data_IF_540515878812
#
_entry.id   IF_540515878812
#
_cell.length_a   1.000
_cell.length_b   1.000
_cell.length_c   1.000
_cell.angle_alpha   90.00
_cell.angle_beta   90.00
_cell.angle_gamma   90.00
#
_symmetry.space_group_name_H-M   'P 1'
#
loop_
_entity.id
_entity.type
_entity.pdbx_description
1 polymer ?
#
# COMPACT_ATOMS: atom_id res chain seq x y z
N UNK A 1 -31.28 -25.49 9.72
CA UNK A 1 -30.60 -25.27 8.66
C UNK A 1 -29.43 -24.44 8.77
N UNK A 2 -29.40 -22.99 9.76
CA UNK A 2 -28.08 -22.54 10.18
C UNK A 2 -27.19 -23.37 11.09
N UNK A 3 -27.84 -24.24 12.08
CA UNK A 3 -27.10 -25.73 12.32
C UNK A 3 -26.68 -26.89 11.98
N UNK A 4 -27.11 -27.29 10.71
CA UNK A 4 -26.31 -28.14 10.17
C UNK A 4 -25.03 -27.68 9.28
N UNK A 5 -25.37 -26.05 8.60
CA UNK A 5 -23.75 -25.30 8.31
C UNK A 5 -22.82 -25.08 9.18
N UNK A 6 -23.29 -25.30 10.52
CA UNK A 6 -22.17 -24.79 11.62
C UNK A 6 -22.23 -23.23 11.62
N UNK A 7 -23.08 -22.78 11.22
CA UNK A 7 -23.32 -20.96 11.04
C UNK A 7 -24.47 -20.47 12.28
N UNK A 8 -23.83 -19.68 12.72
CA UNK A 8 -25.30 -18.92 13.35
C UNK A 8 -26.57 -18.01 12.86
N UNK A 9 -27.79 -18.32 13.47
CA UNK A 9 -28.54 -18.41 12.72
C UNK A 9 -28.91 -16.76 11.68
N UNK A 10 -27.79 -15.92 13.13
CA UNK A 10 -28.00 -14.56 12.17
C UNK A 10 -27.01 -13.99 11.17
N UNK A 11 -26.16 -15.24 11.08
CA UNK A 11 -25.30 -15.49 9.68
C UNK A 11 -25.94 -15.37 8.45
N UNK A 12 -26.81 -16.44 8.12
CA UNK A 12 -27.54 -17.31 7.71
C UNK A 12 -28.62 -16.17 7.01
N UNK A 13 -29.41 -15.77 7.89
CA UNK A 13 -30.39 -14.56 7.96
C UNK A 13 -30.33 -13.59 7.46
N UNK A 14 -29.01 -12.89 7.49
CA UNK A 14 -28.46 -11.54 6.66
C UNK A 14 -27.57 -11.95 5.34
N UNK A 15 -27.19 -13.32 5.21
CA UNK A 15 -26.83 -13.65 3.76
C UNK A 15 -28.08 -13.46 3.20
N UNK A 16 -29.23 -14.28 2.92
CA UNK A 16 -30.36 -14.65 2.74
C UNK A 16 -30.98 -13.24 2.32
N UNK A 17 -31.01 -12.32 3.74
CA UNK A 17 -31.96 -10.96 3.13
C UNK A 17 -30.90 -10.12 1.99
N UNK A 18 -29.59 -10.36 2.23
CA UNK A 18 -28.81 -9.21 1.72
C UNK A 18 -29.12 -9.86 -0.04
N UNK A 19 -29.36 -10.92 -0.45
CA UNK A 19 -29.01 -11.49 -1.57
C UNK A 19 -30.46 -11.79 -2.41
N UNK A 20 -31.62 -10.90 -2.12
CA UNK A 20 -32.76 -11.42 -2.69
C UNK A 20 -33.82 -11.98 -1.92
N UNK A 21 -33.66 -12.25 -0.11
CA UNK A 21 -35.01 -13.07 0.95
C UNK A 21 -34.28 -14.32 0.33
N UNK A 22 -35.81 -14.76 0.81
CA UNK A 22 -35.68 -16.12 0.62
C UNK A 22 -36.44 -17.04 -0.76
N UNK A 23 -37.31 -16.11 -1.51
CA UNK A 23 -37.94 -16.52 -2.73
C UNK A 23 -36.86 -16.22 -4.06
N UNK A 24 -35.89 -15.52 -3.61
CA UNK A 24 -34.88 -14.91 -4.31
C UNK A 24 -33.86 -14.96 -4.52
N UNK A 25 -33.05 -15.78 -3.45
CA UNK A 25 -31.72 -16.02 -3.13
C UNK A 25 -31.23 -17.06 -4.17
N UNK A 26 -30.20 -16.75 -4.89
CA UNK A 26 -29.65 -17.51 -5.98
C UNK A 26 -28.11 -17.76 -5.27
N UNK A 27 -27.22 -18.69 -4.94
CA UNK A 27 -26.43 -19.04 -4.37
C UNK A 27 -24.87 -18.63 -5.72
N UNK A 28 -25.11 -18.46 -6.65
CA UNK A 28 -24.18 -18.44 -7.63
C UNK A 28 -23.96 -16.53 -7.67
N UNK A 29 -25.32 -16.31 -7.80
CA UNK A 29 -25.50 -14.70 -7.77
C UNK A 29 -24.75 -14.02 -6.19
N UNK A 30 -25.48 -14.72 -5.48
CA UNK A 30 -25.01 -14.17 -4.05
C UNK A 30 -23.16 -14.60 -3.81
N UNK A 31 -22.57 -15.87 -4.68
CA UNK A 31 -20.90 -16.12 -4.34
C UNK A 31 -19.97 -14.56 -5.20
N UNK A 32 -20.81 -14.50 -6.28
CA UNK A 32 -20.40 -13.24 -6.98
C UNK A 32 -20.44 -12.09 -6.46
N UNK A 33 -21.53 -11.50 -5.71
CA UNK A 33 -21.90 -10.57 -4.76
C UNK A 33 -20.75 -10.42 -3.67
N UNK A 34 -20.05 -11.74 -3.38
CA UNK A 34 -19.25 -11.81 -2.15
C UNK A 34 -18.30 -11.69 -2.69
N UNK A 35 -18.02 -11.87 -3.46
CA UNK A 35 -16.41 -11.76 -4.67
C UNK A 35 -16.34 -10.36 -4.24
N UNK A 36 -17.21 -9.80 -5.21
CA UNK A 36 -17.16 -8.51 -5.61
C UNK A 36 -17.22 -7.28 -4.44
N UNK A 37 -17.74 -7.66 -3.49
CA UNK A 37 -17.76 -7.12 -2.55
C UNK A 37 -16.46 -7.05 -1.31
N UNK A 38 -15.59 -8.04 -1.72
CA UNK A 38 -14.80 -8.74 -1.06
C UNK A 38 -13.06 -7.63 -1.95
N UNK A 39 -13.38 -7.55 -2.75
CA UNK A 39 -12.51 -7.03 -3.56
C UNK A 39 -11.99 -5.25 -2.53
N UNK A 40 -12.80 -5.13 -1.99
CA UNK A 40 -12.52 -3.79 -1.19
C UNK A 40 -12.06 -2.94 -1.56
N UNK A 41 -11.41 -2.19 -3.01
CA UNK A 41 -10.93 -1.00 -3.57
C UNK A 41 -10.71 -0.05 -2.89
N UNK A 42 -9.65 0.32 -2.23
CA UNK A 42 -9.64 1.41 -1.63
C UNK A 42 -9.04 2.32 -2.98
N UNK A 43 -9.83 3.12 -2.99
CA UNK A 43 -9.39 4.94 -4.33
C UNK A 43 -7.84 4.81 -3.61
N UNK A 44 -6.66 4.93 -4.32
CA UNK A 44 -6.09 5.67 -4.03
C UNK A 44 -5.68 6.82 -4.02
N UNK A 45 -4.92 7.12 -2.64
CA UNK A 45 -4.58 8.74 -2.55
C UNK A 45 -4.41 9.68 -3.44
N UNK A 46 -3.33 9.33 -4.66
CA UNK A 46 -3.38 10.38 -5.77
C UNK A 46 -4.27 10.30 -6.73
N UNK A 47 -5.63 9.32 -7.07
CA UNK A 47 -6.67 9.27 -7.24
C UNK A 47 -7.81 10.15 -6.61
N UNK A 48 -7.65 10.57 -5.39
CA UNK A 48 -8.34 11.40 -4.76
C UNK A 48 -8.42 13.00 -4.85
N UNK A 49 -6.90 13.27 -5.02
CA UNK A 49 -6.23 14.47 -4.46
C UNK A 49 -5.34 14.74 -6.06
N UNK A 50 -6.30 15.27 -7.11
CA UNK A 50 -5.58 15.82 -8.10
C UNK A 50 -4.15 16.95 -8.30
N UNK A 51 -4.01 17.40 -7.58
CA UNK A 51 -3.01 18.47 -6.85
C UNK A 51 -2.21 18.00 -6.71
N UNK A 52 -1.89 17.19 -5.73
CA UNK A 52 -0.93 15.76 -5.34
C UNK A 52 -0.30 15.49 -6.22
N UNK A 53 -1.16 14.85 -7.08
CA UNK A 53 -1.25 13.99 -8.21
C UNK A 53 -0.21 14.70 -9.22
N UNK A 54 -0.05 16.01 -9.52
CA UNK A 54 0.40 16.57 -10.44
C UNK A 54 2.12 17.02 -10.33
N UNK A 55 1.60 17.37 -8.88
CA UNK A 55 3.04 17.30 -8.33
C UNK A 55 4.08 16.49 -8.86
N UNK A 56 3.83 14.72 -7.91
CA UNK A 56 3.97 13.98 -8.10
C UNK A 56 4.42 13.62 -9.64
N UNK A 57 3.71 13.81 -10.38
CA UNK A 57 3.96 13.43 -11.69
C UNK A 57 4.99 14.17 -12.85
N UNK A 58 4.76 15.48 -11.98
CA UNK A 58 5.90 16.63 -12.23
C UNK A 58 7.39 16.29 -12.07
N UNK A 59 7.80 15.70 -10.44
CA UNK A 59 8.95 15.65 -10.19
C UNK A 59 9.41 14.21 -10.70
N UNK A 60 8.62 13.31 -10.78
CA UNK A 60 8.84 12.20 -11.86
C UNK A 60 9.14 11.93 -13.18
N UNK A 61 8.87 13.23 -13.76
CA UNK A 61 9.30 13.48 -15.14
C UNK A 61 10.69 14.09 -15.14
N UNK A 62 11.17 15.05 -13.79
CA UNK A 62 12.19 15.66 -13.65
C UNK A 62 13.10 14.32 -12.99
N UNK A 63 13.03 13.00 -13.12
CA UNK A 63 13.49 12.05 -12.67
C UNK A 63 13.97 11.47 -11.29
N UNK A 64 12.90 12.37 -10.51
CA UNK A 64 12.72 12.65 -9.13
C UNK A 64 12.41 10.83 -8.49
N UNK A 65 13.36 10.22 -7.64
CA UNK A 65 12.87 8.71 -6.83
C UNK A 65 11.70 9.43 -5.92
N UNK A 66 10.64 8.14 -5.80
CA UNK A 66 9.44 8.22 -4.72
C UNK A 66 9.88 8.83 -3.55
N UNK A 67 11.11 8.54 -2.72
CA UNK A 67 11.43 8.62 -1.90
C UNK A 67 11.77 10.09 -1.70
N UNK A 68 12.60 10.79 -2.85
CA UNK A 68 12.71 12.28 -2.91
C UNK A 68 12.18 12.81 -2.79
N UNK A 69 10.65 12.29 -3.88
CA UNK A 69 9.41 13.29 -3.83
C UNK A 69 8.49 13.50 -2.38
N UNK A 70 8.63 12.18 -1.33
CA UNK A 70 7.67 12.15 -0.49
C UNK A 70 8.23 12.97 0.33
N UNK A 71 9.96 12.87 0.44
CA UNK A 71 10.29 13.93 1.38
C UNK A 71 10.52 15.26 0.88
N UNK A 72 10.30 15.56 -0.48
CA UNK A 72 10.14 17.14 -0.62
C UNK A 72 8.96 17.75 -0.32
N UNK A 73 7.88 16.84 -0.15
CA UNK A 73 6.59 17.01 0.02
C UNK A 73 6.42 17.84 1.18
N UNK A 74 6.77 16.67 2.15
CA UNK A 74 6.95 17.21 3.81
C UNK A 74 7.75 18.61 3.96
N UNK A 75 8.50 18.73 3.15
CA UNK A 75 9.15 20.00 3.45
C UNK A 75 8.69 21.27 2.76
N UNK A 76 7.96 21.11 1.70
CA UNK A 76 7.27 22.03 1.62
C UNK A 76 5.64 22.64 1.84
N UNK A 77 5.34 21.14 2.37
CA UNK A 77 4.09 21.36 2.73
C UNK A 77 4.06 21.40 4.23
N UNK A 78 4.24 21.62 5.27
CA UNK A 78 4.84 21.25 6.16
C UNK A 78 3.25 21.52 6.88
N UNK A 79 2.44 20.53 7.93
CA UNK A 79 1.54 20.95 8.63
C UNK A 79 0.57 20.61 7.25
N UNK A 80 0.29 20.29 5.99
CA UNK A 80 -0.85 19.59 5.26
C UNK A 80 -0.42 18.61 5.21
N UNK A 81 -1.57 17.74 5.73
CA UNK A 81 -1.99 16.28 5.52
C UNK A 81 -2.19 15.98 3.96
N UNK A 82 -3.18 16.80 3.65
CA UNK A 82 -3.71 16.51 2.33
C UNK A 82 -2.08 16.29 0.85
N UNK A 83 -1.14 17.27 1.11
CA UNK A 83 -0.09 17.44 0.52
C UNK A 83 0.78 16.50 1.16
N UNK A 84 1.01 15.28 1.98
CA UNK A 84 1.79 14.23 2.12
C UNK A 84 1.10 13.00 1.90
N UNK A 85 2.03 12.34 1.12
CA UNK A 85 2.00 10.66 1.17
C UNK A 85 3.04 10.02 0.91
N UNK A 86 3.33 9.12 1.20
CA UNK A 86 4.65 7.82 1.44
C UNK A 86 5.16 7.75 0.08
N UNK A 87 6.36 7.26 0.14
CA UNK A 87 7.23 6.68 -1.51
C UNK A 87 6.37 5.40 -1.65
N UNK A 88 6.04 4.80 -0.69
CA UNK A 88 5.46 3.46 -1.04
C UNK A 88 4.08 3.22 -1.64
N UNK A 89 3.25 4.30 -1.41
CA UNK A 89 2.03 4.96 -1.65
C UNK A 89 2.07 5.19 -3.17
N UNK A 90 3.33 6.16 -3.69
CA UNK A 90 3.68 6.31 -5.50
C UNK A 90 4.46 5.00 -5.84
N UNK A 91 4.85 4.35 -5.39
CA UNK A 91 5.17 3.15 -5.97
C UNK A 91 4.26 2.19 -5.99
N UNK A 92 2.95 1.71 -5.29
CA UNK A 92 2.48 1.39 -5.48
C UNK A 92 1.62 1.97 -6.80
N UNK A 93 1.10 3.37 -6.77
CA UNK A 93 0.46 3.76 -8.05
C UNK A 93 1.26 3.39 -9.29
N UNK A 94 2.09 3.62 -9.12
CA UNK A 94 3.09 2.98 -10.58
C UNK A 94 2.73 1.19 -10.85
N UNK A 95 3.30 0.77 -9.98
CA UNK A 95 3.13 -0.83 -10.40
C UNK A 95 1.98 -1.43 -10.12
N UNK A 96 0.83 -1.25 -9.49
CA UNK A 96 -0.02 -1.70 -8.79
C UNK A 96 -0.87 -1.37 -9.94
N UNK A 97 -1.97 -2.32 -10.73
CA UNK A 97 -2.68 -2.26 -11.41
C UNK A 97 -3.95 -1.90 -11.20
N UNK A 98 -4.62 -2.34 -9.80
CA UNK A 98 -5.30 -1.92 -9.34
C UNK A 98 -5.09 -0.50 -8.83
N UNK A 99 -4.35 0.34 -8.59
CA UNK A 99 -3.70 1.69 -8.24
C UNK A 99 -3.84 2.50 -9.05
N UNK A 100 -3.32 2.13 -10.18
CA UNK A 100 -2.45 2.72 -11.33
C UNK A 100 -3.60 3.98 -11.91
N UNK A 101 -5.05 4.22 -11.55
CA UNK A 101 -6.29 4.49 -12.00
C UNK A 101 -5.01 6.20 -11.90
N UNK A 102 -4.52 6.62 -11.51
CA UNK A 102 -3.83 7.84 -11.27
C UNK A 102 -2.87 8.25 -11.64
N UNK A 103 -1.87 7.14 -12.18
CA UNK A 103 -0.85 7.51 -12.61
C UNK A 103 -0.29 7.02 -13.78
N UNK A 104 0.29 7.61 -15.10
CA UNK A 104 0.71 7.23 -16.37
C UNK A 104 2.08 6.24 -15.74
N UNK A 105 1.81 5.03 -16.17
CA UNK A 105 2.82 3.82 -16.37
C UNK A 105 4.15 4.46 -16.75
N UNK A 106 4.43 5.53 -17.90
CA UNK A 106 5.08 5.31 -18.78
C UNK A 106 6.60 6.15 -18.16
N UNK A 107 6.03 6.74 -17.00
CA UNK A 107 6.52 7.62 -15.67
C UNK A 107 7.79 6.54 -14.94
N UNK A 108 7.39 5.22 -15.09
CA UNK A 108 8.40 4.14 -14.88
C UNK A 108 9.18 3.67 -15.17
N UNK A 109 9.60 4.32 -16.54
CA UNK A 109 11.01 4.71 -17.67
C UNK A 109 11.54 6.09 -16.69
N UNK A 110 11.31 6.44 -15.81
CA UNK A 110 12.28 8.16 -15.59
C UNK A 110 12.45 7.96 -14.18
N UNK A 111 11.94 6.28 -13.39
CA UNK A 111 13.09 5.95 -12.48
C UNK A 111 14.36 5.19 -12.43
N UNK A 112 15.44 5.30 -11.64
CA UNK A 112 16.28 4.71 -11.53
C UNK A 112 16.82 3.28 -11.92
N UNK A 113 15.38 2.57 -11.79
CA UNK A 113 15.61 1.02 -11.88
C UNK A 113 14.98 1.14 -12.90
N UNK A 114 15.05 0.52 -14.41
CA UNK A 114 14.41 0.11 -15.52
C UNK A 114 13.14 -1.50 -14.92
N UNK A 115 13.49 -1.74 -13.88
CA UNK A 115 12.93 -3.17 -13.40
C UNK A 115 11.31 -2.80 -13.88
N UNK A 116 10.45 -3.47 -14.64
CA UNK A 116 9.18 -3.53 -15.14
C UNK A 116 8.25 -3.71 -13.93
N UNK A 117 8.83 -4.65 -12.83
CA UNK A 117 7.75 -4.67 -11.71
C UNK A 117 9.14 -4.42 -10.40
N UNK A 118 8.11 -3.71 -9.31
CA UNK A 118 8.88 -3.92 -7.80
C UNK A 118 9.05 -5.27 -7.44
N UNK A 119 10.03 -5.60 -6.96
CA UNK A 119 10.46 -6.72 -5.74
C UNK A 119 10.15 -6.26 -4.43
N UNK A 120 9.15 -6.60 -3.98
CA UNK A 120 8.96 -6.65 -2.64
C UNK A 120 10.66 -6.74 -1.82
N UNK A 121 10.78 -5.75 -0.77
CA UNK A 121 11.55 -6.42 0.25
C UNK A 121 11.28 -7.11 0.59
N UNK A 122 12.38 -8.70 0.62
CA UNK A 122 11.98 -10.21 1.17
C UNK A 122 12.55 -9.26 2.34
N UNK A 123 11.83 -9.99 3.42
CA UNK A 123 13.09 -9.68 4.97
C UNK A 123 14.28 -10.30 4.75
N UNK A 124 15.29 -9.74 5.75
CA UNK A 124 16.81 -9.72 5.17
C UNK A 124 16.60 -11.22 6.16
N UNK A 125 16.39 -11.68 4.81
CA UNK A 125 17.28 -13.87 5.72
C UNK A 125 18.19 -13.20 6.40
N UNK A 126 18.69 -14.28 7.84
CA UNK A 126 19.72 -13.68 8.39
C UNK A 126 21.24 -13.92 7.54
N UNK A 127 21.88 -13.15 7.71
CA UNK A 127 22.98 -13.76 6.69
C UNK A 127 24.02 -15.15 7.31
N UNK A 128 23.31 -15.47 7.82
CA UNK A 128 24.67 -16.75 8.64
C UNK A 128 25.29 -16.08 9.90
N UNK A 129 25.81 -15.15 9.62
CA UNK A 129 26.82 -14.40 10.18
C UNK A 129 26.98 -14.25 11.73
N UNK A 130 25.50 -14.68 12.21
CA UNK A 130 25.41 -14.78 14.03
C UNK A 130 25.33 -13.33 14.44
N UNK A 131 24.92 -12.96 15.95
CA UNK A 131 25.00 -11.10 16.38
C UNK A 131 26.59 -11.37 16.87
N UNK A 132 27.03 -10.29 16.73
CA UNK A 132 28.20 -9.74 17.22
C UNK A 132 27.79 -10.05 19.01
N UNK A 133 28.34 -10.92 19.64
CA UNK A 133 28.02 -10.98 21.26
C UNK A 133 29.50 -9.90 21.93
N UNK A 134 28.81 -9.42 23.06
CA UNK A 134 29.24 -8.09 23.26
C UNK A 134 29.82 -7.15 22.78
N UNK A 135 28.70 -6.34 21.63
CA UNK A 135 28.36 -5.13 20.61
C UNK A 135 28.35 -4.20 21.67
N UNK A 136 29.16 -3.56 22.32
CA UNK A 136 29.15 -2.34 22.82
C UNK A 136 28.83 -1.09 21.60
N UNK A 137 27.64 -0.37 22.37
CA UNK A 137 27.34 0.65 21.35
C UNK A 137 28.03 1.73 21.27
N UNK A 138 28.00 2.49 20.28
CA UNK A 138 29.02 3.70 19.99
C UNK A 138 28.74 4.83 20.85
N UNK A 139 27.45 4.89 21.56
CA UNK A 139 27.03 5.77 22.99
C UNK A 139 27.62 5.48 24.13
N UNK A 140 28.38 4.14 24.08
CA UNK A 140 29.48 3.75 25.49
C UNK A 140 30.65 3.69 25.09
N UNK A 141 31.18 4.26 23.91
CA UNK A 141 32.72 5.20 24.01
C UNK A 141 33.23 5.79 25.20
N UNK A 142 34.21 5.29 25.37
CA UNK A 142 35.28 5.93 26.68
C UNK A 142 34.96 7.73 26.20
N UNK A 143 35.10 8.66 27.30
CA UNK A 143 35.44 10.09 26.90
C UNK A 143 36.81 10.15 26.63
N UNK A 144 37.77 9.23 26.46
CA UNK A 144 39.30 9.66 25.99
C UNK A 144 39.55 9.79 24.41
N UNK A 145 38.38 9.74 24.18
CA UNK A 145 38.68 9.72 22.60
C UNK A 145 37.93 10.36 22.09
N UNK A 146 37.86 11.59 22.45
CA UNK A 146 37.15 13.13 21.84
C UNK A 146 38.33 14.33 21.75
N UNK A 147 39.80 13.81 22.18
CA UNK A 147 40.83 14.06 22.01
C UNK A 147 41.17 14.27 20.16
#
# INVERSE_FOLDING_TARGET
>A
MAKRLGRSPSTVSREIARNGGRDCYRAASADAAAYQRGRRPKQARLAQRPALRALVEAKLALCWSPEQIAGWLRRQFPGDTAMQISHEAIYLSLYDPRRRQAIDRSLTQRLRSGRPMRRPKLARRPTGRGIIRGMVSISARPAEVED
#
